data_IF_721245886961
#
_entry.id   IF_721245886961
#
_cell.length_a   1.000
_cell.length_b   1.000
_cell.length_c   1.000
_cell.angle_alpha   90.00
_cell.angle_beta   90.00
_cell.angle_gamma   90.00
#
_symmetry.space_group_name_H-M   'P 1'
#
loop_
_entity.id
_entity.type
_entity.pdbx_description
1 polymer ?
#
# COMPACT_ATOMS: atom_id res chain seq x y z
N UNK A 1 16.83 -19.58 5.47
CA UNK A 1 16.79 -18.78 4.23
C UNK A 1 16.25 -16.92 4.61
N UNK A 2 17.50 -16.27 4.85
CA UNK A 2 17.55 -14.98 5.20
C UNK A 2 17.26 -14.14 3.82
N UNK A 3 15.86 -14.12 3.59
CA UNK A 3 15.42 -13.22 2.57
C UNK A 3 15.22 -11.89 2.71
N UNK A 4 15.97 -11.43 4.11
CA UNK A 4 16.30 -9.57 4.42
C UNK A 4 17.38 -9.72 3.27
N UNK A 5 18.26 -10.32 2.82
CA UNK A 5 19.59 -10.21 2.28
C UNK A 5 19.70 -9.85 0.71
N UNK A 6 18.16 -10.32 -0.30
CA UNK A 6 17.73 -10.14 -1.15
C UNK A 6 17.29 -9.08 -1.41
N UNK A 7 18.00 -8.13 -2.80
CA UNK A 7 17.42 -7.13 -3.29
C UNK A 7 16.23 -7.27 -3.91
N UNK A 8 16.11 -8.20 -4.22
CA UNK A 8 14.61 -8.69 -4.55
C UNK A 8 13.58 -8.55 -4.24
N UNK A 9 13.80 -8.95 -3.17
CA UNK A 9 12.47 -8.87 -1.64
C UNK A 9 12.23 -7.49 -1.77
N UNK A 10 13.06 -7.03 -1.10
CA UNK A 10 13.12 -4.97 -0.95
C UNK A 10 12.65 -4.46 -2.36
N UNK A 11 12.47 -5.25 -3.62
CA UNK A 11 12.00 -4.09 -4.60
C UNK A 11 10.56 -5.03 -4.84
N UNK A 12 10.23 -6.20 -4.42
CA UNK A 12 8.59 -6.42 -4.55
C UNK A 12 8.39 -6.06 -3.50
N UNK A 13 8.51 -5.99 -2.11
CA UNK A 13 8.06 -5.28 -0.91
C UNK A 13 7.80 -3.76 -1.28
N UNK A 14 8.61 -2.83 -1.49
CA UNK A 14 8.56 -1.64 -2.16
C UNK A 14 7.26 -1.45 -3.05
N UNK A 15 7.43 -2.30 -4.27
CA UNK A 15 5.99 -2.32 -4.87
C UNK A 15 4.90 -2.37 -4.17
N UNK A 16 4.42 -3.39 -3.43
CA UNK A 16 3.56 -4.02 -3.01
C UNK A 16 3.42 -2.83 -1.81
N UNK A 17 4.11 -1.85 -1.38
CA UNK A 17 3.78 -0.30 -0.85
C UNK A 17 3.36 0.45 -1.83
N UNK A 18 4.04 0.58 -2.91
CA UNK A 18 3.14 1.99 -3.36
C UNK A 18 1.74 1.58 -3.96
N UNK A 19 1.69 0.09 -4.50
CA UNK A 19 0.01 -0.36 -4.84
C UNK A 19 -0.62 0.05 -3.99
N UNK A 20 -0.41 -0.27 -2.27
CA UNK A 20 -0.55 -0.39 -0.97
C UNK A 20 -1.50 1.32 -0.94
N UNK A 21 -0.83 2.40 -1.44
CA UNK A 21 -1.13 3.12 -1.16
C UNK A 21 -1.71 4.28 -2.25
N UNK A 22 -1.79 3.17 -3.43
CA UNK A 22 -2.47 3.66 -4.64
C UNK A 22 -3.99 4.34 -4.31
N UNK A 23 -4.27 3.70 -3.58
CA UNK A 23 -5.73 4.22 -3.42
C UNK A 23 -6.22 5.35 -1.93
N UNK A 24 -5.34 5.40 -1.62
CA UNK A 24 -4.87 7.01 -0.91
C UNK A 24 -5.11 8.21 -2.01
N UNK A 25 -4.37 7.96 -2.52
CA UNK A 25 -3.89 9.13 -3.67
C UNK A 25 -4.56 9.66 -4.73
N UNK A 26 -5.69 8.51 -5.22
CA UNK A 26 -7.05 8.25 -6.10
C UNK A 26 -7.93 8.95 -6.13
N UNK A 27 -8.21 10.40 -5.96
CA UNK A 27 -9.68 10.24 -5.37
C UNK A 27 -10.53 10.70 -7.04
N UNK A 28 -12.01 10.82 -6.73
CA UNK A 28 -12.43 10.44 -6.20
C UNK A 28 -12.71 8.44 -5.78
N UNK A 29 -12.50 7.64 -4.85
CA UNK A 29 -12.58 6.43 -4.15
C UNK A 29 -13.68 5.77 -5.03
N UNK A 30 -13.86 4.95 -6.30
CA UNK A 30 -14.30 4.37 -7.23
C UNK A 30 -14.22 3.35 -7.03
N UNK A 31 -14.86 2.15 -6.66
CA UNK A 31 -14.86 0.54 -6.49
C UNK A 31 -14.12 -0.27 -7.31
N UNK A 32 -14.57 0.47 -8.87
CA UNK A 32 -13.26 -0.59 -9.69
C UNK A 32 -11.96 -0.42 -9.62
N UNK A 33 -11.25 0.66 -9.26
CA UNK A 33 -9.91 1.07 -9.28
C UNK A 33 -9.35 0.10 -8.09
N UNK A 34 -10.39 0.55 -7.14
CA UNK A 34 -9.91 -0.03 -5.70
C UNK A 34 -9.46 -1.61 -5.51
N UNK A 35 -10.54 -2.15 -6.77
CA UNK A 35 -10.69 -3.46 -6.97
C UNK A 35 -8.82 -4.57 -7.62
N UNK A 36 -9.18 -3.31 -8.82
CA UNK A 36 -7.73 -3.38 -9.40
C UNK A 36 -6.89 -3.27 -8.68
N UNK A 37 -6.26 -2.60 -7.71
CA UNK A 37 -5.54 -1.98 -6.96
C UNK A 37 -5.07 -3.34 -5.61
N UNK A 38 -6.30 -4.25 -5.28
CA UNK A 38 -6.49 -5.08 -4.34
C UNK A 38 -5.78 -6.22 -4.90
N UNK A 39 -6.28 -6.70 -6.03
CA UNK A 39 -5.87 -7.81 -7.13
C UNK A 39 -4.42 -7.58 -7.54
N UNK A 40 -4.09 -6.47 -7.66
CA UNK A 40 -2.45 -6.76 -8.48
C UNK A 40 -1.62 -6.21 -6.80
N UNK A 41 -2.00 -6.07 -5.82
CA UNK A 41 -1.50 -5.78 -4.13
C UNK A 41 -1.26 -7.59 -3.99
N UNK A 42 -2.47 -8.47 -4.71
CA UNK A 42 -2.29 -10.04 -4.16
C UNK A 42 -1.87 -10.51 -5.18
N UNK A 43 -1.41 -10.48 -6.39
CA UNK A 43 -0.78 -10.84 -7.00
C UNK A 43 0.70 -10.58 -6.63
N UNK A 44 0.94 -9.52 -6.05
CA UNK A 44 2.72 -9.14 -5.76
C UNK A 44 2.85 -10.23 -4.39
N UNK A 45 1.61 -10.32 -3.45
CA UNK A 45 2.31 -10.85 -3.03
C UNK A 45 2.03 -12.64 -2.93
N UNK A 46 1.17 -13.11 -3.95
CA UNK A 46 1.46 -14.51 -4.26
C UNK A 46 2.97 -14.26 -5.34
N UNK A 47 3.28 -13.60 -5.71
CA UNK A 47 4.57 -13.87 -6.53
C UNK A 47 6.09 -13.77 -5.08
N UNK A 48 5.80 -13.35 -4.28
CA UNK A 48 6.77 -13.46 -2.82
C UNK A 48 6.57 -15.14 -2.09
N UNK A 49 4.82 -15.46 -2.49
CA UNK A 49 4.81 -17.04 -1.91
C UNK A 49 5.91 -17.72 -2.71
N UNK A 50 5.27 -17.64 -3.90
CA UNK A 50 6.29 -18.92 -4.35
C UNK A 50 7.70 -19.01 -4.55
N UNK A 51 8.18 -17.27 -4.26
CA UNK A 51 9.62 -17.08 -4.51
C UNK A 51 10.38 -17.61 -3.36
N UNK A 52 10.42 -16.83 -1.97
CA UNK A 52 10.84 -16.22 -0.98
C UNK A 52 10.39 -17.57 0.36
N UNK A 53 8.81 -18.24 -0.06
CA UNK A 53 8.07 -18.94 0.73
C UNK A 53 7.29 -18.36 1.62
N UNK A 54 6.57 -18.77 2.57
CA UNK A 54 5.19 -18.40 3.43
C UNK A 54 5.89 -17.38 4.51
N UNK A 55 7.16 -17.16 4.80
CA UNK A 55 7.69 -16.66 5.90
C UNK A 55 7.96 -14.96 5.38
N UNK A 56 8.50 -14.92 4.05
CA UNK A 56 8.41 -13.49 3.56
C UNK A 56 7.39 -12.99 2.93
N UNK A 57 6.28 -13.78 2.37
CA UNK A 57 4.73 -13.28 1.90
C UNK A 57 3.94 -12.31 3.72
N UNK A 58 4.25 -13.71 4.45
CA UNK A 58 3.57 -13.18 5.87
C UNK A 58 4.65 -11.71 5.98
N UNK A 59 5.46 -11.60 6.16
CA UNK A 59 6.16 -9.98 6.27
C UNK A 59 5.78 -8.85 5.70
N UNK A 60 6.03 -9.22 4.53
CA UNK A 60 5.48 -8.50 3.33
C UNK A 60 4.14 -8.21 3.29
N UNK A 61 3.14 -9.00 3.47
CA UNK A 61 1.77 -8.47 3.78
C UNK A 61 1.66 -7.35 5.03
N UNK A 62 2.11 -7.41 6.74
CA UNK A 62 1.94 -7.13 7.53
C UNK A 62 2.42 -6.03 7.42
N UNK A 63 3.59 -6.05 7.00
CA UNK A 63 4.31 -4.05 6.47
C UNK A 63 3.59 -3.78 5.49
N UNK A 64 3.47 -3.87 4.38
CA UNK A 64 2.34 -3.49 3.16
C UNK A 64 1.13 -2.80 3.73
N UNK A 65 0.67 -3.77 4.20
CA UNK A 65 -1.09 -3.46 5.39
C UNK A 65 -0.87 -2.40 6.18
N UNK A 66 0.49 -2.66 7.46
CA UNK A 66 0.34 -1.03 8.19
C UNK A 66 0.87 0.51 7.21
N UNK A 67 1.30 -0.40 6.63
CA UNK A 67 2.11 1.04 4.82
C UNK A 67 0.78 1.63 4.94
N UNK A 68 0.24 0.95 4.11
CA UNK A 68 -1.27 1.16 3.08
C UNK A 68 -2.27 2.05 4.39
N UNK A 69 -2.98 1.57 5.66
CA UNK A 69 -3.32 2.23 6.20
C UNK A 69 -2.63 3.53 7.26
N UNK A 70 -1.05 3.75 7.13
CA UNK A 70 -0.55 4.51 8.03
C UNK A 70 -0.66 5.86 6.22
N UNK A 71 -0.92 5.36 5.24
CA UNK A 71 -0.73 6.27 3.87
C UNK A 71 -2.55 6.89 4.31
N UNK A 72 -2.90 6.08 3.79
CA UNK A 72 -4.83 6.32 4.01
C UNK A 72 -5.18 7.37 5.25
N UNK A 73 -4.25 7.06 6.88
CA UNK A 73 -4.54 7.90 7.39
C UNK A 73 -4.05 9.33 7.58
N UNK A 74 -2.96 9.59 6.82
CA UNK A 74 -2.25 10.67 6.17
C UNK A 74 -3.04 11.16 5.36
N UNK A 75 -3.34 10.87 4.64
CA UNK A 75 -4.27 11.22 2.97
C UNK A 75 -5.77 11.78 4.23
N UNK A 76 -6.14 11.15 4.43
CA UNK A 76 -7.52 12.22 5.33
C UNK A 76 -7.04 12.87 5.89
N UNK A 77 -6.02 12.95 7.08
CA UNK A 77 -5.41 13.70 7.89
C UNK A 77 -5.16 15.33 6.88
N UNK A 78 -4.47 15.39 5.63
CA UNK A 78 -3.91 15.85 4.82
C UNK A 78 -5.17 16.99 4.40
N UNK A 79 -6.39 15.99 4.31
CA UNK A 79 -7.19 16.51 3.45
C UNK A 79 -8.58 17.16 4.24
N UNK A 80 -8.54 16.89 5.61
CA UNK A 80 -9.11 17.18 6.74
C UNK A 80 -8.43 18.96 6.75
N UNK A 81 -6.99 18.32 6.56
CA UNK A 81 -6.39 20.24 6.97
C UNK A 81 -7.03 21.11 5.65
N UNK A 82 -6.74 20.51 4.14
CA UNK A 82 -7.32 21.44 3.47
C UNK A 82 -8.88 21.72 3.30
N UNK A 83 -9.42 20.88 3.90
CA UNK A 83 -10.93 21.71 4.08
C UNK A 83 -10.94 22.43 5.23
N UNK A 84 -10.39 22.91 6.15
CA UNK A 84 -10.29 23.46 7.41
C UNK A 84 -9.88 24.95 6.99
N UNK A 85 -8.59 24.93 6.12
CA UNK A 85 -8.00 26.24 5.52
C UNK A 85 -9.00 27.07 4.86
N UNK A 86 -9.48 26.35 3.18
CA UNK A 86 -10.77 26.54 2.58
C UNK A 86 -11.91 27.39 3.22
N UNK A 87 -12.44 26.60 4.43
CA UNK A 87 -13.16 27.31 5.42
C UNK A 87 -13.14 28.39 6.17
N UNK A 88 -11.85 29.19 6.28
CA UNK A 88 -11.66 30.42 6.61
C UNK A 88 -10.96 31.74 6.21
N UNK A 89 -11.13 31.16 4.66
CA UNK A 89 -11.11 32.12 3.63
C UNK A 89 -12.04 32.60 2.65
N UNK A 90 -13.16 32.12 3.42
CA UNK A 90 -14.62 32.57 3.07
C UNK A 90 -15.98 33.01 4.04
#
# INVERSE_FOLDING_TARGET
MTFFGDLTWWLLLASSLVVATLPSIIRPIRTVPLLTTLLFWAAILTIIWFRFGAVAALAGLVLSFAGGILSFLLAVFFSGFDLMTKKRYR
#
